data_IF_017855996748
#
_entry.id   IF_017855996748
#
_cell.length_a   1.000
_cell.length_b   1.000
_cell.length_c   1.000
_cell.angle_alpha   90.00
_cell.angle_beta   90.00
_cell.angle_gamma   90.00
#
_symmetry.space_group_name_H-M   'P 1'
#
loop_
_entity.id
_entity.type
_entity.pdbx_description
1 polymer ?
#
# COMPACT_ATOMS: atom_id res chain seq x y z
N UNK A 1 42.70 28.21 22.78
CA UNK A 1 42.23 26.86 23.18
C UNK A 1 41.40 26.63 21.69
N UNK A 2 41.88 26.36 20.21
CA UNK A 2 41.29 26.07 19.32
C UNK A 2 40.36 24.30 19.59
N UNK A 3 38.96 24.64 19.26
CA UNK A 3 37.98 23.07 19.20
C UNK A 3 38.28 23.02 17.85
N UNK A 4 39.26 21.70 17.50
CA UNK A 4 39.54 21.40 16.35
C UNK A 4 37.88 20.56 15.82
N UNK A 5 38.07 20.53 14.77
CA UNK A 5 36.71 20.13 14.11
C UNK A 5 36.93 18.48 13.31
N UNK A 6 36.09 17.95 14.05
CA UNK A 6 35.29 16.70 13.00
C UNK A 6 33.92 16.34 13.80
N UNK A 7 33.02 17.29 13.13
CA UNK A 7 31.33 17.00 13.06
C UNK A 7 31.25 16.80 11.74
N UNK A 8 31.08 15.13 11.31
CA UNK A 8 30.85 14.91 10.44
C UNK A 8 30.92 14.39 8.75
N UNK A 9 31.96 14.34 8.38
CA UNK A 9 31.70 14.02 7.12
C UNK A 9 30.78 13.23 6.61
N UNK A 10 29.81 13.36 6.19
CA UNK A 10 28.74 12.61 5.69
C UNK A 10 29.75 11.60 4.21
N UNK A 11 29.78 10.57 4.51
CA UNK A 11 31.32 9.39 3.33
C UNK A 11 29.93 9.15 2.26
N UNK A 12 29.76 10.04 0.86
CA UNK A 12 28.77 10.14 0.29
C UNK A 12 28.60 8.39 -0.70
N UNK A 13 27.61 7.83 0.18
CA UNK A 13 27.59 6.46 -0.55
C UNK A 13 27.76 6.31 -2.10
N UNK A 14 28.34 5.32 -2.79
CA UNK A 14 28.87 5.05 -4.23
C UNK A 14 27.42 5.37 -4.94
N UNK A 15 27.05 6.37 -6.05
CA UNK A 15 26.34 5.65 -6.57
C UNK A 15 26.21 4.62 -7.85
N UNK A 16 25.64 3.42 -7.55
CA UNK A 16 25.59 2.50 -9.12
C UNK A 16 25.26 2.80 -10.12
N UNK A 17 24.02 3.96 -10.10
CA UNK A 17 23.64 4.37 -11.70
C UNK A 17 23.62 6.15 -11.22
N UNK A 18 24.04 6.35 -12.95
CA UNK A 18 23.18 8.46 -12.98
C UNK A 18 21.82 8.68 -13.04
N UNK A 19 20.72 7.58 -12.95
CA UNK A 19 19.56 7.87 -12.65
C UNK A 19 19.28 7.78 -10.96
N UNK A 20 18.63 9.12 -11.07
CA UNK A 20 18.40 9.40 -9.36
C UNK A 20 16.82 9.33 -9.87
N UNK A 21 15.62 8.21 -9.24
CA UNK A 21 14.58 8.25 -9.40
C UNK A 21 14.49 8.76 -8.09
N UNK A 22 13.21 9.50 -7.25
CA UNK A 22 13.14 9.92 -5.92
C UNK A 22 12.64 8.85 -5.54
N UNK A 23 12.68 8.42 -4.20
CA UNK A 23 12.47 7.11 -3.29
C UNK A 23 13.81 6.39 -3.20
N UNK A 24 14.75 6.67 -3.49
CA UNK A 24 16.09 5.78 -3.49
C UNK A 24 16.71 5.81 -1.78
N UNK A 25 16.67 5.12 -0.55
CA UNK A 25 17.39 5.21 0.37
C UNK A 25 18.36 4.59 0.39
N UNK A 26 19.77 4.86 -0.13
CA UNK A 26 20.63 3.94 0.44
C UNK A 26 21.55 4.54 1.44
N UNK A 27 21.57 3.59 1.95
CA UNK A 27 21.99 4.02 3.49
C UNK A 27 23.31 3.39 3.79
N UNK A 28 24.53 4.00 4.58
CA UNK A 28 25.01 3.07 5.49
C UNK A 28 25.41 3.49 6.96
N UNK A 29 25.32 2.48 7.94
CA UNK A 29 25.11 2.24 9.28
C UNK A 29 26.54 2.08 9.73
N UNK A 30 27.56 2.93 10.70
CA UNK A 30 28.71 2.57 10.97
C UNK A 30 27.88 2.31 12.69
N UNK A 31 28.21 0.76 13.44
CA UNK A 31 28.40 0.85 14.41
C UNK A 31 29.49 0.20 14.79
N UNK A 32 29.31 -0.04 16.41
CA UNK A 32 30.74 -0.31 17.49
C UNK A 32 31.77 -1.31 16.61
N UNK A 33 31.52 -2.30 15.77
CA UNK A 33 31.72 -3.27 15.53
C UNK A 33 31.45 -3.90 13.75
N UNK A 34 30.33 -2.95 13.42
CA UNK A 34 30.13 -3.68 12.43
C UNK A 34 29.32 -2.10 11.14
N UNK A 35 29.65 -2.90 10.01
CA UNK A 35 29.73 -1.76 9.05
C UNK A 35 28.38 -2.12 8.23
N UNK A 36 27.10 -1.75 8.03
CA UNK A 36 25.82 -2.33 7.10
C UNK A 36 25.56 -1.28 6.39
N UNK A 37 25.26 -1.75 4.94
CA UNK A 37 25.18 -1.01 3.83
C UNK A 37 23.56 -1.33 3.93
N UNK A 38 22.62 -0.85 3.33
CA UNK A 38 21.10 -0.70 2.90
C UNK A 38 20.96 -0.40 1.30
N UNK A 39 20.91 -1.28 0.79
CA UNK A 39 20.39 -0.86 -0.82
C UNK A 39 18.47 -0.98 -0.49
N UNK A 40 17.63 -0.15 -1.18
CA UNK A 40 16.48 0.33 -1.05
C UNK A 40 15.64 -0.43 -2.26
N UNK A 41 15.12 -1.89 -2.53
CA UNK A 41 14.80 -2.43 -3.46
C UNK A 41 13.25 -2.42 -3.74
N UNK A 42 12.24 -1.13 -3.65
CA UNK A 42 10.75 -0.91 -3.30
C UNK A 42 10.42 -1.74 -4.60
N UNK A 43 10.31 -1.59 -5.87
CA UNK A 43 10.02 -1.31 -7.32
C UNK A 43 10.97 -1.41 -8.06
N UNK A 44 12.31 -0.91 -8.12
CA UNK A 44 13.28 -1.13 -8.79
C UNK A 44 13.48 -2.31 -9.04
N UNK A 45 14.44 -3.02 -10.30
CA UNK A 45 14.91 -4.73 -10.97
C UNK A 45 16.38 -3.79 -9.97
N UNK A 46 17.29 -4.86 -10.20
CA UNK A 46 18.83 -5.26 -9.93
C UNK A 46 19.16 -4.46 -11.38
N UNK A 47 19.97 -3.58 -11.11
CA UNK A 47 21.23 -3.25 -12.57
C UNK A 47 22.39 -4.13 -13.15
N UNK A 48 22.66 -3.68 -13.98
CA UNK A 48 24.07 -5.30 -14.18
C UNK A 48 24.77 -5.52 -13.15
N UNK A 49 25.60 -4.39 -12.19
CA UNK A 49 26.36 -4.81 -11.53
C UNK A 49 26.25 -4.34 -10.10
N UNK A 50 24.24 -4.66 -9.67
CA UNK A 50 23.97 -5.30 -8.62
C UNK A 50 23.21 -5.97 -7.75
N UNK A 51 24.07 -6.21 -6.52
CA UNK A 51 24.38 -5.26 -5.76
C UNK A 51 25.91 -5.51 -5.67
N UNK A 52 26.42 -6.06 -6.04
CA UNK A 52 27.99 -6.17 -6.31
C UNK A 52 28.92 -5.10 -6.18
N UNK A 53 28.02 -3.91 -7.13
CA UNK A 53 28.86 -2.74 -6.63
C UNK A 53 29.34 -1.88 -5.33
N UNK A 54 28.17 -2.33 -4.30
CA UNK A 54 28.51 -1.69 -3.00
C UNK A 54 29.33 -2.18 -2.11
N UNK A 55 29.81 -3.70 -2.43
CA UNK A 55 30.54 -4.81 -1.78
C UNK A 55 31.88 -4.00 -1.39
N UNK A 56 33.12 -3.32 -2.42
CA UNK A 56 33.93 -3.08 -2.22
C UNK A 56 34.13 -2.07 -1.32
N UNK A 57 32.91 -1.12 -1.22
CA UNK A 57 32.70 0.38 -0.41
C UNK A 57 32.61 0.31 0.92
N UNK A 58 31.93 -1.36 1.30
CA UNK A 58 31.43 -1.51 2.57
C UNK A 58 32.67 -2.46 3.15
N UNK A 59 33.76 -3.09 2.44
CA UNK A 59 34.80 -3.59 2.73
C UNK A 59 35.88 -2.41 3.19
N UNK A 60 36.08 -2.04 2.75
CA UNK A 60 37.28 -0.32 2.69
C UNK A 60 36.90 0.46 4.22
N UNK A 61 35.54 0.66 4.00
CA UNK A 61 35.12 1.31 5.23
C UNK A 61 35.49 0.34 6.53
N UNK A 62 34.83 -1.11 6.43
CA UNK A 62 35.04 -1.73 7.65
C UNK A 62 37.10 -1.61 7.80
N UNK A 63 37.40 -1.95 7.32
CA UNK A 63 38.61 -1.85 7.13
C UNK A 63 39.89 -1.00 7.69
N UNK A 64 39.25 0.27 7.08
CA UNK A 64 39.50 1.68 7.40
C UNK A 64 38.92 1.89 9.25
N UNK A 65 37.72 1.57 9.67
CA UNK A 65 37.36 1.63 10.68
C UNK A 65 38.72 0.78 11.84
N UNK A 66 38.21 -0.51 10.90
CA UNK A 66 39.21 -1.12 11.87
C UNK A 66 40.81 -0.94 12.23
N UNK A 67 41.39 -0.25 11.39
CA UNK A 67 42.51 0.67 11.56
C UNK A 67 42.48 1.58 12.30
N UNK A 68 41.65 2.31 12.09
CA UNK A 68 41.34 3.44 13.12
C UNK A 68 41.21 2.76 14.61
N UNK A 69 40.27 2.05 14.94
CA UNK A 69 39.76 1.42 16.43
C UNK A 69 40.77 0.49 16.82
N UNK A 70 41.37 -0.14 15.72
CA UNK A 70 42.15 -1.27 16.64
C UNK A 70 41.76 -2.73 17.06
N UNK A 71 40.57 -3.28 15.92
CA UNK A 71 39.75 -4.22 15.93
C UNK A 71 39.13 -4.37 14.90
N UNK A 72 38.72 -5.86 14.78
CA UNK A 72 37.75 -6.09 13.44
C UNK A 72 36.58 -5.59 13.44
N UNK A 73 35.77 -5.24 12.48
CA UNK A 73 34.84 -4.93 11.69
C UNK A 73 34.57 -6.00 11.06
N UNK A 74 32.85 -6.19 11.11
CA UNK A 74 32.28 -7.30 10.16
C UNK A 74 31.72 -5.81 9.03
N UNK A 75 30.77 -6.86 7.74
CA UNK A 75 30.42 -6.14 6.90
C UNK A 75 29.76 -6.59 6.45
N UNK A 76 28.25 -5.64 5.82
CA UNK A 76 27.33 -7.12 5.48
C UNK A 76 26.48 -5.86 4.63
N UNK A 77 25.57 -6.12 3.17
CA UNK A 77 24.87 -5.61 3.17
C UNK A 77 22.91 -6.06 2.94
N UNK A 78 22.54 -5.16 2.96
CA UNK A 78 20.75 -5.65 3.21
C UNK A 78 20.21 -4.93 2.13
N UNK A 79 19.83 -5.98 1.53
CA UNK A 79 18.57 -5.55 0.28
C UNK A 79 17.35 -5.48 1.46
N UNK A 80 16.64 -4.24 1.21
CA UNK A 80 15.24 -3.68 1.82
C UNK A 80 14.47 -3.53 0.87
N UNK A 81 13.50 -4.64 0.97
CA UNK A 81 12.29 -4.79 0.07
C UNK A 81 11.29 -5.08 0.68
N UNK A 82 9.69 -4.39 -0.17
CA UNK A 82 8.49 -5.28 -0.13
C UNK A 82 8.80 -7.17 0.33
N UNK A 83 8.31 -7.76 1.19
CA UNK A 83 8.49 -8.97 1.43
C UNK A 83 8.05 -9.92 -0.26
N UNK A 84 6.73 -9.40 -0.98
CA UNK A 84 6.14 -10.04 -1.84
C UNK A 84 7.69 -10.09 -3.08
N UNK A 85 8.60 -9.94 -2.85
CA UNK A 85 10.15 -9.65 -3.67
C UNK A 85 11.28 -10.81 -3.27
N UNK A 86 10.96 -11.18 -1.89
CA UNK A 86 11.91 -12.05 -1.11
C UNK A 86 12.31 -13.45 -2.11
N UNK A 87 11.91 -14.24 -2.97
CA UNK A 87 12.29 -15.04 -3.50
C UNK A 87 12.77 -14.14 -4.98
N UNK A 88 12.72 -13.24 -5.96
CA UNK A 88 13.44 -12.84 -6.51
C UNK A 88 15.01 -12.23 -6.29
N UNK A 89 14.88 -11.66 -5.06
CA UNK A 89 16.34 -11.14 -3.90
C UNK A 89 16.85 -12.53 -4.25
N UNK A 90 16.58 -13.30 -3.36
CA UNK A 90 17.06 -14.37 -3.05
C UNK A 90 17.85 -15.48 -3.73
N UNK A 91 16.94 -15.46 -5.02
CA UNK A 91 17.36 -16.01 -6.37
C UNK A 91 18.66 -15.45 -7.15
N UNK A 92 18.35 -13.68 -6.87
CA UNK A 92 19.46 -13.13 -7.79
C UNK A 92 20.90 -12.54 -6.64
N UNK A 93 20.94 -13.34 -5.47
CA UNK A 93 22.28 -13.07 -4.08
C UNK A 93 22.12 -14.81 -4.35
N UNK A 94 21.92 -15.70 -4.82
CA UNK A 94 22.03 -17.24 -4.80
C UNK A 94 23.01 -17.20 -6.64
N UNK A 95 22.67 -16.76 -7.28
CA UNK A 95 23.20 -16.68 -8.24
C UNK A 95 24.30 -15.95 -8.77
N UNK A 96 24.22 -14.83 -7.55
CA UNK A 96 25.81 -14.08 -8.05
C UNK A 96 26.76 -15.18 -6.67
N UNK A 97 26.51 -15.44 -5.76
CA UNK A 97 27.38 -16.36 -4.40
C UNK A 97 27.41 -15.37 -3.71
N UNK A 98 26.55 -14.18 -3.13
CA UNK A 98 26.92 -13.39 -2.36
C UNK A 98 26.04 -13.72 -0.59
N UNK A 99 25.60 -15.13 -0.67
CA UNK A 99 24.80 -15.37 0.42
C UNK A 99 25.38 -15.07 2.10
N UNK A 100 26.88 -14.82 1.66
CA UNK A 100 27.60 -14.53 3.09
C UNK A 100 27.66 -13.13 3.11
N UNK A 101 27.39 -12.06 2.45
CA UNK A 101 27.41 -10.69 2.85
C UNK A 101 26.32 -10.39 1.97
N UNK A 102 25.63 -10.74 1.64
CA UNK A 102 24.27 -10.15 1.34
C UNK A 102 23.06 -10.72 1.99
N UNK A 103 22.37 -10.00 2.69
CA UNK A 103 20.77 -10.33 3.26
C UNK A 103 19.69 -9.72 2.45
N UNK A 104 18.29 -10.30 2.88
CA UNK A 104 17.24 -9.53 2.50
C UNK A 104 16.58 -8.92 3.79
N UNK A 105 16.14 -7.66 4.19
CA UNK A 105 15.29 -7.78 5.17
C UNK A 105 13.79 -7.08 4.53
N UNK A 106 12.51 -7.47 4.90
CA UNK A 106 11.57 -6.82 4.31
C UNK A 106 11.28 -5.23 5.15
N UNK A 107 10.33 -4.50 4.09
CA UNK A 107 10.15 -3.22 5.08
C UNK A 107 9.38 -3.93 6.43
N UNK A 108 7.60 -4.44 6.46
CA UNK A 108 7.30 -5.19 7.16
C UNK A 108 7.93 -6.31 8.13
N UNK A 109 9.02 -6.17 7.91
CA UNK A 109 9.91 -6.64 9.08
C UNK A 109 10.74 -5.65 10.05
N UNK A 110 11.42 -4.52 9.00
CA UNK A 110 11.84 -3.82 9.58
C UNK A 110 10.97 -2.85 10.76
N UNK A 111 10.09 -2.61 9.76
CA UNK A 111 8.48 -2.01 10.94
C UNK A 111 8.50 -2.73 12.18
N UNK A 112 7.86 -3.46 11.95
CA UNK A 112 7.73 -4.81 13.03
C UNK A 112 8.97 -4.48 14.58
N UNK A 113 10.55 -4.13 13.63
CA UNK A 113 11.22 -4.42 14.59
C UNK A 113 11.49 -2.46 15.16
N UNK A 114 10.52 -1.63 14.61
CA UNK A 114 10.10 -0.74 15.57
C UNK A 114 9.26 -0.80 16.52
N UNK A 115 8.14 -1.47 16.35
CA UNK A 115 6.72 -1.71 17.24
C UNK A 115 7.70 -2.39 18.13
N UNK A 116 8.96 -3.04 18.51
CA UNK A 116 9.37 -4.17 19.60
C UNK A 116 10.46 -2.98 20.64
N UNK A 117 10.70 -1.70 19.91
CA UNK A 117 11.48 -0.93 20.57
C UNK A 117 10.61 -0.14 21.86
N UNK A 118 10.50 -0.76 22.75
CA UNK A 118 10.37 0.12 24.55
C UNK A 118 10.76 0.99 24.30
N UNK A 119 10.42 1.99 24.65
CA UNK A 119 11.21 3.58 25.26
C UNK A 119 11.26 4.86 24.64
N UNK A 120 10.95 4.35 23.12
CA UNK A 120 11.47 5.54 22.22
C UNK A 120 10.86 7.00 22.60
N UNK A 121 12.14 7.98 22.32
CA UNK A 121 11.61 9.16 22.49
C UNK A 121 10.74 9.72 21.87
N UNK A 122 10.04 11.72 22.17
CA UNK A 122 8.97 11.99 20.84
C UNK A 122 9.61 11.56 19.56
N UNK A 123 10.79 12.08 19.78
CA UNK A 123 11.54 12.22 18.24
C UNK A 123 11.42 11.07 17.57
N UNK A 124 11.95 10.01 18.18
CA UNK A 124 12.43 8.73 17.52
C UNK A 124 10.53 7.96 17.15
N UNK A 125 9.95 8.45 17.92
CA UNK A 125 8.21 8.05 17.70
C UNK A 125 7.86 8.94 16.10
N UNK A 126 8.32 10.01 16.20
CA UNK A 126 8.13 10.72 15.26
C UNK A 126 8.46 10.46 13.87
N UNK A 127 9.73 10.18 13.76
CA UNK A 127 10.61 9.31 12.83
C UNK A 127 9.71 8.14 12.50
N UNK A 128 9.69 7.09 12.87
CA UNK A 128 9.35 6.07 13.13
C UNK A 128 7.78 5.89 12.27
N UNK A 129 6.70 6.78 12.76
CA UNK A 129 6.09 7.27 12.08
C UNK A 129 6.01 8.10 10.36
N UNK A 130 6.57 8.88 10.56
CA UNK A 130 7.24 9.12 9.07
C UNK A 130 7.76 8.63 8.07
N UNK A 131 8.50 7.44 8.91
CA UNK A 131 9.43 6.45 8.32
C UNK A 131 8.12 5.48 7.87
N UNK A 132 6.93 5.08 8.35
CA UNK A 132 5.77 4.42 7.71
C UNK A 132 4.84 4.54 7.16
N UNK A 133 4.53 6.43 7.48
CA UNK A 133 3.98 6.87 6.19
C UNK A 133 4.41 7.26 4.88
N UNK A 134 5.89 7.14 4.75
CA UNK A 134 6.85 7.35 3.70
C UNK A 134 6.54 5.87 2.94
N UNK A 135 7.06 4.92 4.07
CA UNK A 135 6.86 3.33 3.08
C UNK A 135 5.32 2.94 2.60
N UNK A 136 4.34 3.37 3.57
CA UNK A 136 2.97 3.34 3.01
C UNK A 136 2.63 3.86 1.89
N UNK A 137 3.15 5.06 1.29
CA UNK A 137 3.52 6.16 0.25
C UNK A 137 4.09 5.24 -1.25
N UNK A 138 5.42 5.16 -0.94
CA UNK A 138 6.21 4.01 -1.67
C UNK A 138 5.29 2.82 -1.88
N UNK A 139 4.95 2.02 -1.03
CA UNK A 139 4.30 0.71 -1.17
C UNK A 139 3.07 1.37 -2.25
N UNK A 140 2.25 1.92 -1.78
CA UNK A 140 1.27 2.35 -2.49
C UNK A 140 0.59 3.18 -3.63
N UNK A 141 2.23 3.77 -4.10
CA UNK A 141 2.28 3.22 -5.47
C UNK A 141 2.82 1.94 -6.52
N UNK A 142 1.62 1.03 -5.88
CA UNK A 142 1.78 -0.09 -6.55
C UNK A 142 1.17 0.37 -7.64
N UNK A 143 1.56 0.27 -9.02
CA UNK A 143 1.05 -0.11 -10.39
C UNK A 143 -0.09 -1.33 -10.63
N UNK A 144 0.12 -1.92 -9.50
CA UNK A 144 -0.99 -2.98 -9.84
C UNK A 144 -1.97 -2.97 -8.62
N UNK A 145 -2.65 -1.98 -8.27
CA UNK A 145 -3.48 -2.19 -7.34
C UNK A 145 -4.50 -3.09 -7.04
N UNK A 146 -5.08 -3.54 -8.31
CA UNK A 146 -6.28 -5.16 -8.40
C UNK A 146 -5.67 -6.44 -7.23
N UNK A 147 -4.11 -6.60 -7.40
CA UNK A 147 -3.09 -7.48 -6.87
C UNK A 147 -3.10 -7.31 -5.60
N UNK A 148 -3.71 -6.33 -5.15
CA UNK A 148 -3.35 -5.99 -3.57
C UNK A 148 -4.61 -6.07 -2.96
N UNK A 149 -5.95 -6.15 -3.63
CA UNK A 149 -7.44 -6.32 -2.91
C UNK A 149 -7.77 -7.50 -2.22
N UNK A 150 -6.91 -8.90 -2.80
CA UNK A 150 -7.11 -10.18 -1.96
C UNK A 150 -6.49 -10.14 -0.72
N UNK A 151 -5.89 -9.00 -0.03
CA UNK A 151 -4.96 -8.26 1.12
C UNK A 151 -6.23 -7.21 1.62
N UNK A 152 -6.31 -6.07 0.90
CA UNK A 152 -7.14 -5.62 1.45
C UNK A 152 -8.57 -5.69 2.80
N UNK A 153 -9.13 -7.56 2.04
CA UNK A 153 -10.11 -7.91 2.20
C UNK A 153 -9.63 -8.83 3.50
N UNK A 154 -8.37 -9.07 4.06
CA UNK A 154 -7.61 -9.90 4.99
C UNK A 154 -8.01 -9.41 6.63
N UNK A 155 -8.33 -7.78 6.51
CA UNK A 155 -8.69 -7.05 7.98
C UNK A 155 -9.47 -5.76 7.64
N UNK A 156 -10.52 -6.13 8.73
CA UNK A 156 -11.19 -4.95 8.97
C UNK A 156 -11.22 -3.91 9.99
N UNK A 157 -10.96 -2.66 9.28
CA UNK A 157 -10.77 -1.19 10.38
C UNK A 157 -11.56 -0.33 10.32
N UNK A 158 -12.15 -0.03 10.93
CA UNK A 158 -13.92 1.04 11.22
C UNK A 158 -13.46 2.38 10.62
N UNK A 159 -12.12 2.91 9.76
CA UNK A 159 -11.81 4.00 9.01
C UNK A 159 -11.30 3.78 7.97
N UNK A 160 -11.22 2.02 7.44
CA UNK A 160 -10.25 1.52 6.45
C UNK A 160 -8.94 1.80 6.88
N UNK A 161 -7.64 1.28 6.08
CA UNK A 161 -6.64 0.99 6.44
C UNK A 161 -6.04 2.37 5.74
N UNK A 162 -5.34 2.66 5.35
CA UNK A 162 -4.30 3.70 4.22
C UNK A 162 -4.22 2.97 3.16
N UNK A 163 -4.37 1.50 2.99
CA UNK A 163 -4.59 0.48 1.50
C UNK A 163 -5.89 0.75 1.19
N UNK A 164 -7.11 0.35 1.96
CA UNK A 164 -8.28 0.34 1.31
C UNK A 164 -8.91 1.65 0.92
N UNK A 165 -8.39 2.75 1.73
CA UNK A 165 -8.21 4.07 1.57
C UNK A 165 -7.87 4.37 0.26
N UNK A 166 -6.78 4.01 0.06
CA UNK A 166 -5.50 4.86 -1.26
C UNK A 166 -6.45 3.53 -2.55
N UNK A 167 -6.58 2.69 -2.13
CA UNK A 167 -7.34 1.61 -3.12
C UNK A 167 -8.73 1.90 -3.86
N UNK A 168 -9.35 2.51 -2.93
CA UNK A 168 -10.46 3.29 -3.41
C UNK A 168 -10.08 4.50 -3.92
N UNK A 169 -9.23 5.36 -3.73
CA UNK A 169 -9.34 6.43 -4.29
C UNK A 169 -8.81 7.01 -5.01
N UNK A 170 -8.15 5.69 -6.02
CA UNK A 170 -6.73 5.26 -7.24
C UNK A 170 -7.12 4.26 -7.75
N UNK A 171 -7.71 3.29 -7.52
CA UNK A 171 -8.11 2.55 -8.53
C UNK A 171 -9.52 2.01 -8.68
N UNK A 172 -10.58 2.41 -8.16
CA UNK A 172 -12.13 2.25 -8.24
C UNK A 172 -12.54 3.32 -9.40
N UNK A 173 -12.01 4.30 -8.97
CA UNK A 173 -12.33 5.20 -9.63
C UNK A 173 -12.16 5.85 -11.05
N UNK A 174 -11.20 4.98 -11.43
CA UNK A 174 -10.77 4.64 -13.06
C UNK A 174 -11.33 3.83 -13.79
N UNK A 175 -12.34 3.17 -12.98
CA UNK A 175 -13.62 2.28 -14.08
C UNK A 175 -15.01 3.01 -13.93
N UNK A 176 -15.34 3.70 -12.88
CA UNK A 176 -16.30 4.97 -12.77
C UNK A 176 -16.00 5.85 -13.42
N UNK A 177 -14.91 6.53 -14.24
CA UNK A 177 -14.40 7.83 -14.50
C UNK A 177 -15.45 8.35 -15.65
N UNK A 178 -16.41 7.92 -16.60
CA UNK A 178 -16.92 8.78 -17.45
C UNK A 178 -18.22 9.65 -16.64
N UNK A 179 -18.67 9.37 -15.34
CA UNK A 179 -19.33 9.50 -14.45
C UNK A 179 -18.67 10.96 -14.10
N UNK A 180 -17.85 10.80 -13.64
CA UNK A 180 -16.86 11.80 -12.55
C UNK A 180 -16.46 13.11 -13.42
N UNK A 181 -16.48 13.37 -14.56
CA UNK A 181 -16.11 14.18 -15.42
C UNK A 181 -17.18 14.79 -16.15
N UNK A 182 -18.39 14.02 -16.70
CA UNK A 182 -19.59 14.89 -16.98
C UNK A 182 -20.35 15.30 -16.07
N UNK A 183 -20.90 14.61 -15.18
CA UNK A 183 -21.89 14.60 -13.83
C UNK A 183 -21.53 15.67 -13.44
N UNK A 184 -22.21 16.47 -12.94
CA UNK A 184 -22.02 17.93 -11.67
C UNK A 184 -22.46 17.23 -10.61
N UNK A 185 -22.23 15.86 -10.13
CA UNK A 185 -22.39 15.15 -9.03
C UNK A 185 -21.63 15.63 -7.95
N UNK A 186 -22.22 15.47 -7.04
CA UNK A 186 -21.32 15.42 -5.91
C UNK A 186 -21.03 14.21 -4.90
N UNK A 187 -18.93 14.20 -5.34
CA UNK A 187 -18.43 12.79 -4.09
C UNK A 187 -18.28 13.35 -3.10
N UNK A 188 -18.11 13.02 -2.03
CA UNK A 188 -17.67 12.96 -0.47
C UNK A 188 -17.26 11.72 0.12
N UNK A 189 -16.05 11.66 0.44
CA UNK A 189 -15.51 10.80 1.27
C UNK A 189 -16.74 10.85 2.48
N UNK A 190 -16.97 9.65 3.16
CA UNK A 190 -17.74 9.45 4.44
C UNK A 190 -17.84 8.09 5.23
N UNK A 191 -18.34 8.11 6.23
CA UNK A 191 -18.27 6.96 7.11
C UNK A 191 -19.52 7.40 7.46
N UNK A 192 -20.07 5.87 6.83
CA UNK A 192 -21.57 5.30 7.43
C UNK A 192 -21.47 4.48 8.67
N UNK A 193 -21.86 4.60 9.73
CA UNK A 193 -22.00 3.64 11.12
C UNK A 193 -20.80 3.16 11.30
N UNK A 194 -19.62 4.15 10.98
CA UNK A 194 -18.21 3.48 11.39
C UNK A 194 -17.55 2.11 9.79
N UNK A 195 -17.78 2.50 8.52
CA UNK A 195 -18.01 2.31 7.70
C UNK A 195 -17.20 3.13 6.79
N UNK A 196 -15.78 2.63 6.47
CA UNK A 196 -15.22 3.82 5.59
C UNK A 196 -15.40 3.41 4.10
N UNK A 197 -15.82 4.67 3.24
CA UNK A 197 -16.45 4.61 2.15
C UNK A 197 -16.66 6.13 1.29
N UNK A 198 -16.59 6.16 0.38
CA UNK A 198 -17.39 7.36 -0.79
C UNK A 198 -18.63 7.07 -0.62
N UNK A 199 -19.09 8.44 -0.99
CA UNK A 199 -20.94 9.14 -1.14
C UNK A 199 -21.12 9.51 -2.57
N UNK A 200 -21.75 8.79 -3.57
CA UNK A 200 -21.90 9.81 -5.02
C UNK A 200 -23.51 10.19 -5.00
N UNK A 201 -23.81 11.33 -5.16
CA UNK A 201 -25.07 11.73 -5.31
C UNK A 201 -25.03 11.92 -6.98
N UNK A 202 -25.72 11.32 -7.78
CA UNK A 202 -25.71 11.19 -9.05
C UNK A 202 -26.49 12.35 -9.88
N UNK A 203 -27.15 12.90 -9.16
CA UNK A 203 -28.18 13.90 -9.76
C UNK A 203 -27.93 14.98 -9.00
N UNK A 204 -28.43 16.49 -9.68
CA UNK A 204 -28.86 17.58 -9.22
C UNK A 204 -29.52 17.77 -8.57
N UNK A 205 -29.99 17.09 -7.25
CA UNK A 205 -31.02 17.03 -6.69
C UNK A 205 -31.39 17.06 -5.59
N UNK A 206 -32.42 17.28 -4.75
CA UNK A 206 -32.41 16.72 -2.92
C UNK A 206 -33.19 15.45 -3.06
N UNK A 207 -33.66 14.46 -4.22
CA UNK A 207 -34.38 13.57 -4.26
C UNK A 207 -33.75 12.53 -5.62
N UNK A 208 -33.26 11.29 -4.91
CA UNK A 208 -33.69 10.05 -4.45
C UNK A 208 -32.62 8.82 -4.37
N UNK A 209 -31.48 9.35 -5.10
CA UNK A 209 -30.70 7.61 -5.10
C UNK A 209 -29.20 8.26 -4.48
N UNK A 210 -29.08 7.76 -3.84
CA UNK A 210 -27.74 7.77 -3.12
C UNK A 210 -27.07 6.31 -3.21
N UNK A 211 -25.92 6.70 -3.69
CA UNK A 211 -24.66 5.45 -3.80
C UNK A 211 -23.44 5.20 -2.51
N UNK A 212 -23.36 4.34 -2.25
CA UNK A 212 -21.82 4.46 -1.53
C UNK A 212 -21.03 3.23 -1.76
N UNK A 213 -19.54 3.53 -1.94
CA UNK A 213 -18.61 2.46 -2.34
C UNK A 213 -17.44 2.34 -1.17
N UNK A 214 -17.28 1.25 -0.85
CA UNK A 214 -16.62 1.35 0.26
C UNK A 214 -16.09 -0.34 0.85
N UNK A 215 -15.14 -0.04 2.40
CA UNK A 215 -15.38 -1.40 3.11
C UNK A 215 -16.08 -1.49 4.71
N UNK A 216 -16.60 -2.90 4.44
CA UNK A 216 -17.33 -2.73 5.31
C UNK A 216 -16.96 -4.47 5.99
N UNK A 217 -17.34 -4.54 7.19
CA UNK A 217 -17.07 -5.93 7.76
C UNK A 217 -17.75 -6.75 7.16
N UNK A 218 -16.84 -7.97 7.16
CA UNK A 218 -17.67 -9.23 6.57
C UNK A 218 -18.29 -9.90 7.52
N UNK A 219 -19.22 -10.13 7.57
CA UNK A 219 -20.15 -10.43 8.97
C UNK A 219 -20.10 -11.98 8.90
N UNK A 220 -19.65 -12.75 7.86
CA UNK A 220 -19.69 -14.33 8.00
C UNK A 220 -18.22 -14.29 8.29
N UNK A 221 -17.36 -13.91 8.56
CA UNK A 221 -16.11 -13.28 8.76
C UNK A 221 -15.04 -12.37 10.00
N UNK A 222 -15.78 -12.33 11.00
CA UNK A 222 -15.48 -10.92 11.46
C UNK A 222 -14.19 -10.45 11.30
N UNK A 223 -12.82 -10.76 10.80
CA UNK A 223 -12.19 -9.38 11.16
C UNK A 223 -11.71 -9.43 9.64
N UNK A 224 -12.62 -10.17 8.92
CA UNK A 224 -12.14 -9.60 6.87
C UNK A 224 -13.07 -7.85 6.58
N UNK A 225 -12.73 -7.90 5.34
CA UNK A 225 -13.38 -6.84 4.85
C UNK A 225 -14.51 -7.22 3.80
N UNK A 226 -15.42 -7.10 3.32
CA UNK A 226 -16.04 -6.77 2.21
C UNK A 226 -15.98 -5.63 1.49
N UNK A 227 -15.57 -5.79 0.28
CA UNK A 227 -15.86 -4.57 -0.96
C UNK A 227 -17.13 -4.47 -1.28
N UNK A 228 -17.97 -3.38 -0.80
CA UNK A 228 -19.69 -3.03 -1.21
C UNK A 228 -19.73 -1.89 -1.74
N UNK A 229 -20.72 -1.72 -2.55
CA UNK A 229 -21.46 -0.99 -3.21
C UNK A 229 -22.78 -1.10 -2.41
N UNK A 230 -23.55 0.09 -2.13
CA UNK A 230 -24.56 0.04 -1.61
C UNK A 230 -25.50 1.15 -2.50
N UNK A 231 -26.84 1.23 -2.41
CA UNK A 231 -27.74 2.34 -2.76
C UNK A 231 -28.86 2.57 -1.72
N UNK A 232 -29.35 3.94 -1.64
CA UNK A 232 -30.64 4.11 -1.19
C UNK A 232 -31.65 4.66 -1.90
N UNK A 233 -32.71 4.46 -2.53
CA UNK A 233 -33.48 3.28 -1.67
C UNK A 233 -32.50 1.96 -2.24
N UNK A 234 -32.77 1.05 -0.86
CA UNK A 234 -32.23 -0.24 -1.21
C UNK A 234 -32.24 -0.95 -2.71
N UNK A 235 -33.12 -1.29 -3.05
CA UNK A 235 -33.54 -1.71 -4.46
C UNK A 235 -32.66 -1.16 -6.05
N UNK A 236 -32.45 0.15 -5.65
CA UNK A 236 -32.36 0.85 -6.94
C UNK A 236 -30.96 0.06 -7.89
N UNK A 237 -29.93 -0.62 -7.50
CA UNK A 237 -28.97 -1.62 -8.02
C UNK A 237 -29.43 -2.78 -8.42
N UNK A 238 -30.40 -3.70 -7.62
CA UNK A 238 -31.04 -4.48 -8.02
C UNK A 238 -31.30 -4.50 -9.46
N UNK A 239 -32.09 -4.04 -9.69
CA UNK A 239 -32.95 -4.22 -11.10
C UNK A 239 -31.67 -4.50 -12.75
N UNK A 240 -30.18 -4.09 -11.99
CA UNK A 240 -29.12 -3.97 -12.88
C UNK A 240 -28.16 -5.21 -12.25
N UNK A 241 -28.62 -6.31 -11.73
CA UNK A 241 -27.80 -7.01 -10.76
C UNK A 241 -28.07 -8.73 -11.47
N UNK A 242 -29.64 -8.70 -11.97
CA UNK A 242 -30.38 -9.83 -12.64
C UNK A 242 -29.27 -10.78 -13.45
N UNK A 243 -28.36 -11.87 -12.63
CA UNK A 243 -27.58 -12.52 -13.44
C UNK A 243 -26.06 -12.50 -13.48
N UNK A 244 -26.02 -11.27 -12.62
CA UNK A 244 -23.97 -10.73 -12.63
C UNK A 244 -23.15 -12.00 -11.57
N UNK A 245 -22.79 -12.78 -11.92
CA UNK A 245 -22.12 -13.67 -11.03
C UNK A 245 -20.77 -12.92 -10.22
N UNK A 246 -20.47 -11.65 -10.31
CA UNK A 246 -19.27 -10.56 -9.65
C UNK A 246 -20.27 -9.85 -8.55
N UNK A 247 -21.64 -9.86 -8.07
CA UNK A 247 -22.06 -9.05 -7.40
C UNK A 247 -23.19 -10.25 -6.60
N UNK A 248 -22.60 -10.47 -5.51
CA UNK A 248 -23.75 -11.38 -4.45
C UNK A 248 -24.53 -10.21 -3.59
N UNK A 249 -25.95 -10.39 -3.43
CA UNK A 249 -26.54 -9.72 -2.55
C UNK A 249 -26.30 -9.54 -1.05
N UNK A 250 -26.18 -8.76 -0.56
CA UNK A 250 -25.91 -8.40 1.11
C UNK A 250 -27.70 -7.93 1.77
N UNK A 251 -27.59 -8.92 3.09
CA UNK A 251 -29.20 -8.02 3.54
C UNK A 251 -29.02 -6.42 3.50
N UNK A 252 -30.16 -6.30 3.31
CA UNK A 252 -30.66 -5.01 3.26
C UNK A 252 -30.20 -4.57 5.04
N UNK A 253 -29.77 -3.12 5.21
CA UNK A 253 -28.94 -2.77 6.57
C UNK A 253 -29.91 -1.61 6.73
N UNK A 254 -30.67 -1.75 7.54
CA UNK A 254 -31.15 -0.76 8.51
C UNK A 254 -30.53 -0.02 9.21
N UNK A 255 -30.97 1.41 9.28
CA UNK A 255 -29.60 1.93 10.45
C UNK A 255 -28.41 2.12 9.86
N UNK A 256 -28.23 1.64 8.79
CA UNK A 256 -26.48 2.00 8.16
C UNK A 256 -26.36 3.12 8.33
N UNK A 257 -26.89 4.47 8.11
CA UNK A 257 -26.54 5.72 8.45
C UNK A 257 -27.61 6.10 9.23
N UNK A 258 -26.55 7.05 9.94
CA UNK A 258 -27.65 7.96 11.66
C UNK A 258 -29.23 8.35 10.89
N UNK A 259 -29.25 8.43 9.40
CA UNK A 259 -30.66 8.50 9.13
C UNK A 259 -31.28 7.69 9.16
N UNK A 260 -31.10 6.68 9.39
CA UNK A 260 -32.43 5.20 9.85
C UNK A 260 -32.60 4.71 8.43
N UNK A 261 -32.02 5.53 7.38
CA UNK A 261 -33.13 4.78 6.19
C UNK A 261 -32.03 2.90 5.74
N UNK A 262 -32.81 2.62 4.63
CA UNK A 262 -32.66 1.23 4.40
C UNK A 262 -32.37 1.55 3.11
N UNK A 263 -30.57 1.07 3.50
CA UNK A 263 -29.72 0.89 2.14
C UNK A 263 -29.58 -1.16 1.64
N UNK A 264 -29.43 -0.92 0.57
CA UNK A 264 -29.13 -2.00 -0.08
C UNK A 264 -27.66 -2.48 -0.21
N UNK A 265 -27.46 -3.84 0.09
CA UNK A 265 -25.57 -3.78 0.46
C UNK A 265 -25.55 -4.70 -0.94
N UNK A 266 -24.37 -4.61 -1.72
CA UNK A 266 -24.20 -5.53 -2.96
C UNK A 266 -22.74 -5.71 -2.90
N UNK A 267 -22.05 -6.90 -2.18
CA UNK A 267 -20.53 -7.46 -2.11
C UNK A 267 -20.48 -8.41 -3.51
N UNK A 268 -19.30 -6.87 -4.01
CA UNK A 268 -18.40 -7.60 -5.19
C UNK A 268 -17.26 -8.69 -4.76
N UNK A 269 -17.81 -9.93 -5.34
CA UNK A 269 -17.30 -11.17 -5.40
C UNK A 269 -16.41 -11.77 -6.52
N UNK A 270 -15.09 -11.94 -6.94
CA UNK A 270 -14.29 -12.40 -7.94
C UNK A 270 -14.01 -13.93 -7.96
N UNK A 271 -14.60 -14.79 -7.86
CA UNK A 271 -14.16 -16.09 -8.25
C UNK A 271 -12.35 -16.87 -8.01
N UNK A 272 -11.92 -16.12 -7.90
CA UNK A 272 -10.78 -16.48 -8.09
C UNK A 272 -9.03 -15.47 -7.98
N UNK A 273 -8.17 -15.56 -7.20
CA UNK A 273 -7.11 -14.36 -7.46
C UNK A 273 -6.96 -13.73 -8.27
N UNK A 274 -6.84 -14.71 -9.78
CA UNK A 274 -6.64 -13.90 -11.15
C UNK A 274 -7.63 -13.13 -11.65
N UNK A 275 -8.79 -13.11 -11.26
CA UNK A 275 -10.03 -12.43 -11.97
C UNK A 275 -10.10 -10.87 -11.07
N UNK A 276 -8.46 -10.60 -10.36
CA UNK A 276 -8.30 -9.67 -10.14
C UNK A 276 -8.01 -8.81 -10.79
N UNK A 277 -6.72 -9.58 -10.88
CA UNK A 277 -5.64 -8.67 -11.85
C UNK A 277 -6.67 -8.12 -13.71
N UNK A 278 -7.23 -8.58 -13.46
CA UNK A 278 -7.88 -8.38 -14.98
C UNK A 278 -9.07 -7.29 -14.87
N UNK A 279 -8.08 -6.13 -15.92
CA UNK A 279 -9.23 -4.40 -15.83
C UNK A 279 -10.78 -4.76 -16.81
N UNK A 280 -11.01 -5.91 -17.20
CA UNK A 280 -12.05 -5.91 -17.84
C UNK A 280 -12.97 -7.27 -17.07
N UNK A 281 -12.50 -7.86 -16.07
CA UNK A 281 -13.18 -8.24 -14.87
C UNK A 281 -14.03 -7.46 -14.13
N UNK A 282 -12.85 -6.19 -13.23
CA UNK A 282 -13.61 -5.00 -13.26
C UNK A 282 -14.94 -3.89 -13.81
N UNK A 283 -14.35 -3.71 -15.26
CA UNK A 283 -15.45 -3.33 -15.93
C UNK A 283 -16.57 -3.91 -15.84
N UNK A 284 -16.43 -5.81 -16.12
CA UNK A 284 -17.66 -6.21 -15.92
C UNK A 284 -18.50 -6.50 -14.48
N UNK A 285 -18.03 -6.41 -13.29
CA UNK A 285 -18.04 -6.11 -12.13
C UNK A 285 -19.04 -4.86 -11.74
N UNK A 286 -18.51 -3.83 -12.29
CA UNK A 286 -19.01 -2.33 -12.23
C UNK A 286 -19.91 -2.07 -12.60
N UNK A 287 -20.17 -2.63 -13.97
CA UNK A 287 -21.24 -2.64 -15.14
C UNK A 287 -22.59 -2.12 -14.59
N UNK A 288 -23.08 -2.97 -13.56
CA UNK A 288 -24.33 -2.86 -12.87
C UNK A 288 -24.43 -1.66 -12.00
N UNK A 289 -23.32 -0.58 -11.63
CA UNK A 289 -23.31 0.46 -10.92
C UNK A 289 -23.01 1.63 -12.17
N UNK A 290 -22.15 1.11 -13.14
CA UNK A 290 -22.58 2.12 -14.36
C UNK A 290 -23.68 2.45 -14.95
N UNK A 291 -24.74 1.43 -15.09
CA UNK A 291 -25.48 1.24 -15.97
C UNK A 291 -27.09 2.50 -14.58
N UNK A 292 -26.68 1.72 -13.79
CA UNK A 292 -27.73 2.74 -12.11
C UNK A 292 -27.79 4.04 -12.76
N UNK A 293 -26.34 4.64 -12.53
CA UNK A 293 -25.44 6.06 -12.75
C UNK A 293 -26.17 6.07 -14.10
N UNK A 294 -25.90 5.79 -15.37
CA UNK A 294 -26.46 6.77 -16.72
C UNK A 294 -27.71 6.39 -16.57
N UNK A 295 -28.58 5.69 -15.99
CA UNK A 295 -30.08 5.74 -16.05
C UNK A 295 -30.60 6.68 -15.09
N UNK A 296 -29.63 7.66 -14.11
CA UNK A 296 -29.91 8.93 -13.36
C UNK A 296 -29.15 9.76 -13.97
N UNK A 297 -28.96 10.04 -15.16
CA UNK A 297 -28.36 11.07 -15.90
C UNK A 297 -29.52 11.83 -16.74
N UNK A 298 -30.84 10.92 -16.73
CA UNK A 298 -31.63 11.58 -17.66
C UNK A 298 -32.73 12.75 -17.17
#
# INVERSE_FOLDING_TARGET
MGLDSNRGQTVAYPKCSTHTKPGRADLVIETDDTVIGIENKFFAPFQEHQPECYLPHLKNTAESLAELRGKEFTWALIILAPGQRKNEIIQHIEAKKLEDKVGFISWQTLLDGFDSLSGTSTVDRFLIRELRDFVDEQIGNVQDLPRLLPHLQRQWAPRGTSWQRHFLNSFIWSFVHDFVKESSGRYRPGIANGYYGWYFYPSKGDTATEIWFGFMAHEAENQKAALVIATNPARALAKFIENDAAIDVMEDKPGWTDSGQNWGCYELRFSNSSSWNNPQKWSEALRPLNNLIESLKG
#
